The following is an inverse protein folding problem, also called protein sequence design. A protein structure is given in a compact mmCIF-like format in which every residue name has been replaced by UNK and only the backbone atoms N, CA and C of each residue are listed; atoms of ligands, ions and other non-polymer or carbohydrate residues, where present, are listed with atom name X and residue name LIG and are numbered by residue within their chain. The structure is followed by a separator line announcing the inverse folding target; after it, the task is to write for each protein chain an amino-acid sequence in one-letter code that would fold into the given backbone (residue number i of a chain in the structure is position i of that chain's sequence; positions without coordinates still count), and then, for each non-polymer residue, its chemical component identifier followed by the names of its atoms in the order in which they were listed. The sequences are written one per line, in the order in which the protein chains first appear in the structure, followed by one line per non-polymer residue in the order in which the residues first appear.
data_IF_958927176841
#
_entry.id   IF_958927176841
#
_cell.length_a   1.000
_cell.length_b   1.000
_cell.length_c   1.000
_cell.angle_alpha   90.00
_cell.angle_beta   90.00
_cell.angle_gamma   90.00
#
_symmetry.space_group_name_H-M   'P 1'
#
loop_
_entity.id
_entity.type
_entity.pdbx_description
1 polymer ?
#
# COMPACT_ATOMS: atom_id res chain seq x y z
N UNK A 1 20.28 -14.17 0.59
CA UNK A 1 19.09 -13.16 0.27
C UNK A 1 18.55 -14.17 1.85
N UNK A 2 17.87 -13.82 2.64
CA UNK A 2 17.17 -13.98 3.95
C UNK A 2 16.13 -15.27 3.30
N UNK A 3 16.24 -16.38 3.92
CA UNK A 3 15.00 -17.21 3.40
C UNK A 3 12.96 -16.75 3.69
N UNK A 4 13.37 -15.74 4.47
CA UNK A 4 11.62 -15.75 4.47
C UNK A 4 11.29 -14.45 3.92
N UNK A 5 12.56 -13.96 3.52
CA UNK A 5 12.02 -13.20 2.13
C UNK A 5 11.83 -13.42 0.75
N UNK A 6 12.46 -14.36 0.39
CA UNK A 6 12.58 -15.56 -0.81
C UNK A 6 11.01 -15.92 -0.61
N UNK A 7 10.70 -16.44 0.63
CA UNK A 7 9.43 -17.20 0.93
C UNK A 7 8.34 -15.80 0.60
N UNK A 8 8.29 -15.30 1.19
CA UNK A 8 7.27 -14.19 0.73
C UNK A 8 7.16 -13.65 -0.39
N UNK A 9 8.03 -13.46 -1.58
CA UNK A 9 7.94 -13.22 -2.79
C UNK A 9 7.39 -14.39 -3.38
N UNK A 10 7.75 -15.36 -3.38
CA UNK A 10 7.34 -16.85 -3.83
C UNK A 10 6.17 -16.85 -3.73
N UNK A 11 5.70 -16.82 -2.35
CA UNK A 11 3.99 -16.53 -2.23
C UNK A 11 3.29 -15.86 -3.08
N UNK A 12 3.69 -14.21 -3.01
CA UNK A 12 3.52 -13.21 -3.42
C UNK A 12 3.10 -13.18 -4.94
N UNK A 13 4.33 -13.91 -6.07
CA UNK A 13 4.26 -14.14 -7.11
C UNK A 13 3.37 -15.02 -7.12
N UNK A 14 3.09 -16.19 -6.55
CA UNK A 14 2.37 -17.38 -7.07
C UNK A 14 0.30 -16.65 -6.50
N UNK A 15 0.17 -15.59 -5.45
CA UNK A 15 -0.61 -15.63 -5.75
C UNK A 15 -1.31 -14.30 -6.55
N UNK A 16 -0.02 -13.73 -6.88
CA UNK A 16 -0.14 -12.52 -8.14
C UNK A 16 -0.34 -13.24 -9.71
N UNK A 17 -0.02 -14.83 -9.93
CA UNK A 17 -0.20 -15.42 -11.09
C UNK A 17 -1.86 -16.06 -11.08
N UNK A 18 -2.09 -16.23 -9.93
CA UNK A 18 -3.27 -17.07 -9.38
C UNK A 18 -4.56 -16.11 -9.54
N UNK A 19 -4.46 -14.68 -8.82
CA UNK A 19 -5.03 -13.40 -9.76
C UNK A 19 -5.37 -13.10 -10.46
N UNK A 20 -4.20 -12.96 -11.56
CA UNK A 20 -4.45 -12.83 -12.95
C UNK A 20 -5.30 -13.75 -13.74
N UNK A 21 -5.12 -14.94 -13.37
CA UNK A 21 -5.65 -16.30 -14.13
C UNK A 21 -7.34 -15.94 -13.44
N UNK A 22 -7.50 -15.95 -12.34
CA UNK A 22 -8.64 -15.24 -11.64
C UNK A 22 -9.84 -14.21 -11.81
N UNK A 23 -9.16 -13.53 -12.03
CA UNK A 23 -9.80 -11.81 -13.05
C UNK A 23 -9.70 -12.14 -14.43
N UNK A 24 -8.79 -13.02 -14.97
CA UNK A 24 -8.91 -13.32 -16.49
C UNK A 24 -10.11 -14.04 -16.87
N UNK A 25 -10.12 -15.03 -16.32
CA UNK A 25 -11.46 -16.26 -16.53
C UNK A 25 -12.37 -16.81 -15.69
N UNK A 26 -12.45 -16.13 -14.41
CA UNK A 26 -13.13 -16.76 -13.28
C UNK A 26 -14.05 -15.56 -12.43
N UNK A 27 -13.93 -14.50 -13.05
CA UNK A 27 -14.28 -12.87 -12.72
C UNK A 27 -15.22 -12.40 -13.55
N UNK A 28 -16.15 -11.84 -13.12
CA UNK A 28 -17.13 -10.92 -14.30
C UNK A 28 -16.42 -9.48 -13.79
N UNK A 29 -15.69 -9.01 -14.71
CA UNK A 29 -14.70 -7.82 -14.23
C UNK A 29 -16.23 -6.52 -14.07
N UNK A 30 -16.75 -6.33 -14.81
CA UNK A 30 -17.84 -5.34 -14.57
C UNK A 30 -18.85 -5.06 -13.28
N UNK A 31 -19.16 -6.64 -12.53
CA UNK A 31 -20.20 -7.05 -11.40
C UNK A 31 -19.32 -7.09 -10.43
N UNK A 32 -17.51 -7.72 -10.58
CA UNK A 32 -16.88 -7.96 -9.28
C UNK A 32 -17.27 -9.33 -8.97
N UNK A 33 -17.94 -9.97 -9.54
CA UNK A 33 -18.59 -11.04 -9.06
C UNK A 33 -17.56 -12.34 -9.67
N UNK A 34 -17.82 -13.42 -8.41
CA UNK A 34 -17.39 -14.85 -9.10
C UNK A 34 -17.99 -15.59 -10.10
N UNK A 35 -17.71 -15.83 -11.16
CA UNK A 35 -18.59 -16.88 -12.27
C UNK A 35 -18.48 -17.97 -11.88
N UNK A 36 -17.00 -18.47 -11.61
CA UNK A 36 -16.40 -20.13 -10.85
C UNK A 36 -15.85 -20.15 -9.94
N UNK A 37 -16.22 -20.57 -9.31
CA UNK A 37 -15.31 -21.42 -7.76
C UNK A 37 -15.93 -20.40 -6.85
N UNK A 38 -15.03 -21.28 -5.50
CA UNK A 38 -15.63 -20.42 -4.12
C UNK A 38 -15.19 -19.14 -3.69
N UNK A 39 -16.02 -18.00 -3.21
CA UNK A 39 -14.92 -17.32 -2.43
C UNK A 39 -14.91 -17.39 -1.52
N UNK A 40 -14.88 -18.66 -0.59
CA UNK A 40 -14.50 -18.72 0.45
C UNK A 40 -12.71 -19.05 -0.02
N UNK A 41 -12.61 -19.28 -1.13
CA UNK A 41 -10.82 -20.30 -1.79
C UNK A 41 -10.33 -18.90 -1.45
N UNK A 42 -11.17 -17.87 -2.25
CA UNK A 42 -10.23 -16.73 -2.60
C UNK A 42 -9.45 -15.53 -1.03
N UNK A 43 -10.68 -15.97 0.10
CA UNK A 43 -10.73 -14.81 1.00
C UNK A 43 -9.68 -16.00 1.57
N UNK A 44 -9.59 -17.08 1.48
CA UNK A 44 -8.66 -18.07 2.07
C UNK A 44 -6.94 -17.92 1.78
N UNK A 45 -6.95 -18.03 0.65
CA UNK A 45 -5.24 -17.45 -0.15
C UNK A 45 -4.89 -15.74 0.40
N UNK A 46 -6.05 -14.92 0.50
CA UNK A 46 -6.08 -14.08 0.88
C UNK A 46 -5.58 -13.63 2.46
N UNK A 47 -6.50 -14.56 3.30
CA UNK A 47 -6.01 -15.01 4.41
C UNK A 47 -4.34 -14.85 5.30
N UNK A 48 -4.26 -16.44 4.43
CA UNK A 48 -2.62 -16.93 4.15
C UNK A 48 -1.83 -16.02 3.94
N UNK A 49 -1.54 -15.18 2.29
CA UNK A 49 -1.02 -14.31 2.51
C UNK A 49 -0.39 -12.95 3.04
N UNK A 50 -1.78 -12.83 4.38
CA UNK A 50 -1.54 -11.75 5.16
C UNK A 50 -0.40 -12.50 6.76
N UNK A 51 -1.16 -13.94 6.52
CA UNK A 51 -0.60 -14.56 7.99
C UNK A 51 0.92 -15.08 7.73
N UNK A 52 1.25 -15.34 6.31
CA UNK A 52 2.64 -15.56 5.99
C UNK A 52 3.31 -14.23 6.14
N UNK A 53 2.74 -13.07 5.36
CA UNK A 53 4.06 -11.68 5.33
C UNK A 53 3.75 -11.36 7.05
N UNK A 54 2.95 -11.38 7.70
CA UNK A 54 2.95 -10.96 8.99
C UNK A 54 3.71 -11.85 10.12
N UNK A 55 3.70 -12.94 10.09
CA UNK A 55 5.05 -14.22 10.09
C UNK A 55 6.36 -13.76 9.89
N UNK A 56 6.13 -13.57 8.46
CA UNK A 56 8.05 -13.29 8.26
C UNK A 56 8.26 -11.85 9.14
N UNK A 57 7.50 -10.70 8.78
CA UNK A 57 7.40 -9.87 9.06
C UNK A 57 8.26 -9.66 10.42
N UNK A 58 7.79 -10.46 11.44
CA UNK A 58 7.87 -10.14 13.02
C UNK A 58 9.46 -11.02 13.26
N UNK A 59 9.25 -12.01 12.14
CA UNK A 59 10.68 -12.60 12.33
C UNK A 59 12.11 -12.05 12.05
N UNK A 60 12.05 -11.37 10.75
CA UNK A 60 12.55 -9.81 10.10
C UNK A 60 12.46 -8.91 11.40
N UNK A 61 13.78 -8.75 11.92
CA UNK A 61 13.31 -7.56 12.51
C UNK A 61 14.58 -6.51 11.92
N UNK A 62 14.12 -5.38 11.60
CA UNK A 62 14.74 -4.55 11.20
C UNK A 62 14.72 -3.41 12.01
N UNK A 63 15.57 -2.77 12.16
CA UNK A 63 16.15 -1.23 13.53
C UNK A 63 15.62 -0.29 12.74
N UNK A 64 14.70 0.34 13.15
CA UNK A 64 14.08 1.61 12.83
C UNK A 64 14.76 2.66 12.15
N UNK A 65 15.97 2.74 13.32
CA UNK A 65 17.44 3.38 12.93
C UNK A 65 18.20 3.71 11.64
N UNK A 66 18.29 2.50 11.15
CA UNK A 66 18.84 2.18 9.64
C UNK A 66 17.96 2.95 8.22
N UNK A 67 16.49 3.21 8.94
CA UNK A 67 15.97 3.65 8.01
C UNK A 67 16.21 5.50 7.68
N UNK A 68 16.38 6.03 8.31
CA UNK A 68 17.16 7.27 8.18
C UNK A 68 18.95 7.24 7.88
N UNK A 69 18.87 6.64 6.49
CA UNK A 69 20.31 6.60 6.28
C UNK A 69 20.17 6.84 4.63
N UNK A 70 21.11 7.40 4.20
CA UNK A 70 21.42 7.41 2.58
C UNK A 70 20.99 5.83 1.99
N UNK A 71 19.52 6.02 1.41
CA UNK A 71 19.00 4.77 0.35
C UNK A 71 18.78 4.87 -0.79
N UNK A 72 20.00 4.74 -1.74
CA UNK A 72 19.62 4.85 -3.04
C UNK A 72 18.10 4.34 -3.94
N UNK A 73 17.72 2.92 -4.10
CA UNK A 73 16.74 2.63 -4.07
C UNK A 73 15.71 2.24 -3.56
N UNK A 74 15.39 2.82 -2.10
CA UNK A 74 14.16 3.17 -1.72
C UNK A 74 13.87 4.68 -2.27
N UNK A 75 14.71 5.52 -2.05
CA UNK A 75 14.62 6.55 -2.67
C UNK A 75 13.88 6.85 -4.21
N UNK A 76 14.53 5.87 -4.76
CA UNK A 76 14.33 5.97 -6.40
C UNK A 76 12.41 5.51 -6.57
N UNK A 77 12.55 4.41 -5.93
CA UNK A 77 11.26 3.70 -6.04
C UNK A 77 10.33 4.50 -5.48
N UNK A 78 10.46 5.49 -3.93
CA UNK A 78 9.64 6.14 -3.79
C UNK A 78 9.20 7.65 -4.28
N UNK A 79 10.80 8.30 -5.40
CA UNK A 79 10.12 9.13 -6.36
C UNK A 79 9.56 8.54 -7.16
N UNK A 80 9.49 7.48 -7.90
CA UNK A 80 8.74 6.87 -8.88
C UNK A 80 6.71 6.56 -8.33
N UNK A 81 6.82 6.12 -7.54
CA UNK A 81 5.41 6.49 -6.93
C UNK A 81 5.11 7.62 -6.31
N UNK A 82 5.67 8.51 -5.95
CA UNK A 82 5.28 10.38 -6.00
C UNK A 82 4.95 10.60 -7.09
N UNK A 83 5.94 9.92 -8.16
CA UNK A 83 5.56 11.02 -9.53
C UNK A 83 4.30 10.35 -10.21
N UNK A 84 3.98 8.99 -9.57
CA UNK A 84 2.66 8.48 -10.16
C UNK A 84 1.50 8.66 -9.59
N UNK A 85 1.58 8.83 -8.25
CA UNK A 85 0.21 9.69 -7.09
C UNK A 85 0.33 11.26 -8.04
N UNK A 86 0.85 12.47 -8.41
CA UNK A 86 1.09 13.42 -8.71
C UNK A 86 0.50 13.30 -10.26
N UNK A 87 0.73 12.55 -10.91
CA UNK A 87 0.76 12.61 -12.27
C UNK A 87 -1.05 11.88 -12.25
N UNK A 88 -1.31 10.68 -11.66
CA UNK A 88 -2.61 10.42 -11.55
C UNK A 88 -3.68 11.83 -11.42
N UNK A 89 -3.63 12.18 -10.12
CA UNK A 89 -3.93 13.53 -9.88
C UNK A 89 -4.51 14.52 -10.95
N UNK A 90 -3.43 14.86 -11.08
CA UNK A 90 -3.53 15.49 -12.70
C UNK A 90 -4.09 15.46 -14.13
N UNK A 91 -4.02 13.98 -14.04
CA UNK A 91 -4.81 13.40 -15.16
C UNK A 91 -6.46 13.32 -14.86
N UNK A 92 -6.84 13.47 -13.66
CA UNK A 92 -7.75 13.57 -13.27
C UNK A 92 -8.62 14.59 -13.66
N UNK A 93 -7.89 15.92 -13.39
CA UNK A 93 -8.20 17.24 -13.14
C UNK A 93 -8.23 17.39 -15.02
N UNK A 94 -7.39 16.87 -15.81
CA UNK A 94 -7.68 17.10 -17.12
C UNK A 94 -8.62 16.36 -17.86
N UNK A 95 -9.13 14.98 -17.26
CA UNK A 95 -9.93 14.02 -18.11
C UNK A 95 -11.43 14.16 -17.41
N UNK A 96 -11.91 15.46 -16.50
CA UNK A 96 -12.77 16.10 -16.32
C UNK A 96 -13.62 15.12 -14.46
N UNK A 97 -13.64 16.11 -14.25
CA UNK A 97 -14.42 15.67 -13.21
C UNK A 97 -15.93 15.07 -12.48
N UNK A 98 -16.44 14.25 -12.18
CA UNK A 98 -17.41 13.40 -12.47
C UNK A 98 -18.61 13.76 -11.23
N UNK A 99 -17.70 14.74 -9.89
CA UNK A 99 -18.16 14.84 -8.53
C UNK A 99 -17.47 15.25 -7.51
N UNK A 100 -17.98 16.08 -6.45
CA UNK A 100 -16.82 16.47 -5.63
C UNK A 100 -15.98 15.25 -5.18
N UNK A 101 -16.32 14.47 -4.97
CA UNK A 101 -15.59 13.15 -4.43
C UNK A 101 -14.70 12.93 -5.35
N UNK A 102 -14.36 12.92 -7.12
CA UNK A 102 -13.24 12.82 -7.53
C UNK A 102 -12.09 14.21 -7.29
N UNK A 103 -12.81 15.29 -7.48
CA UNK A 103 -11.69 16.58 -6.75
C UNK A 103 -11.12 15.98 -5.20
N UNK A 104 -11.47 15.68 -4.64
CA UNK A 104 -11.07 15.83 -3.23
C UNK A 104 -10.16 14.37 -3.71
N UNK A 105 -10.19 13.31 -4.13
CA UNK A 105 -9.66 12.34 -4.68
C UNK A 105 -8.04 12.95 -5.05
N UNK A 106 -8.01 13.57 -6.42
CA UNK A 106 -7.13 14.42 -6.97
C UNK A 106 -6.71 15.29 -6.09
N UNK A 107 -7.07 15.95 -5.78
CA UNK A 107 -6.55 17.05 -4.50
C UNK A 107 -5.53 16.24 -3.08
N UNK A 108 -5.71 14.72 -2.67
CA UNK A 108 -5.22 14.10 -1.87
C UNK A 108 -4.13 12.83 -2.45
N UNK A 109 -4.23 12.89 -3.85
CA UNK A 109 -3.19 12.20 -5.18
C UNK A 109 -2.22 13.00 -4.80
N UNK A 110 -2.38 14.22 -5.46
CA UNK A 110 -1.08 15.43 -5.54
C UNK A 110 -0.37 15.72 -4.24
N UNK A 111 -1.13 15.55 -2.77
CA UNK A 111 -0.64 15.59 -1.69
C UNK A 111 0.26 14.66 -1.29
N UNK A 112 -0.19 13.44 -1.53
CA UNK A 112 0.61 12.55 -1.23
C UNK A 112 1.64 11.94 -2.05
N UNK A 113 1.86 12.42 -3.54
CA UNK A 113 2.59 12.71 -4.34
C UNK A 113 3.88 13.49 -4.01
N UNK A 114 3.44 14.65 -3.83
CA UNK A 114 4.45 15.68 -3.33
C UNK A 114 5.35 15.26 -1.67
N UNK A 115 4.32 14.48 -1.29
CA UNK A 115 4.91 13.73 0.58
C UNK A 115 5.67 12.80 0.20
N UNK A 116 5.59 12.01 -0.87
CA UNK A 116 6.11 10.84 -1.11
C UNK A 116 7.79 11.34 -1.91
N UNK A 117 7.71 12.82 -2.77
CA UNK A 117 8.72 12.83 -3.13
C UNK A 117 9.39 13.31 -2.23
N UNK A 118 9.17 14.17 -1.36
CA UNK A 118 10.39 14.78 -0.29
C UNK A 118 10.76 13.76 0.44
N UNK A 119 9.74 12.89 0.91
CA UNK A 119 10.33 11.58 1.48
C UNK A 119 11.46 10.56 0.86
N UNK A 120 11.43 10.87 -0.41
CA UNK A 120 12.61 10.45 -1.85
C UNK A 120 13.61 11.29 -1.67
N UNK A 121 13.52 12.61 -1.69
CA UNK A 121 14.35 13.52 -1.56
C UNK A 121 15.47 13.30 -0.45
N UNK A 122 14.65 13.00 0.69
CA UNK A 122 15.23 12.69 2.40
C UNK A 122 16.28 11.50 2.19
N UNK A 123 15.72 10.41 1.53
CA UNK A 123 16.66 8.98 1.34
C UNK A 123 17.61 9.42 0.09
N UNK A 124 17.92 9.81 -1.02
CA UNK A 124 18.41 10.45 -1.58
C UNK A 124 19.53 11.27 -1.42
N UNK A 125 19.46 12.44 -0.20
CA UNK A 125 20.56 12.91 -0.02
C UNK A 125 21.81 11.90 0.88
N UNK A 126 22.57 12.46 0.58
CA UNK A 126 24.10 12.07 1.68
C UNK A 126 23.45 12.33 2.97
N UNK A 127 23.32 13.49 3.51
CA UNK A 127 23.06 13.48 4.93
C UNK A 127 21.35 13.16 4.89
N UNK A 128 21.12 12.71 5.94
CA UNK A 128 19.38 12.26 6.35
C UNK A 128 18.97 13.55 7.13
N UNK A 129 18.08 13.90 6.14
CA UNK A 129 17.14 15.03 6.87
C UNK A 129 15.88 15.16 6.86
N UNK A 130 14.97 14.75 7.87
CA UNK A 130 13.69 14.42 7.58
C UNK A 130 12.61 15.06 6.54
N UNK A 131 11.83 14.33 6.22
CA UNK A 131 10.96 15.22 4.60
C UNK A 131 10.10 16.20 5.21
N UNK A 132 9.84 16.58 6.73
CA UNK A 132 9.40 17.69 7.26
C UNK A 132 9.53 17.93 8.91
N UNK A 133 9.43 18.83 9.60
CA UNK A 133 9.31 19.15 10.79
C UNK A 133 8.42 18.58 11.79
N UNK A 134 7.50 18.17 11.14
CA UNK A 134 6.42 17.37 12.08
C UNK A 134 5.86 15.93 11.49
N UNK A 135 5.69 15.13 12.28
CA UNK A 135 5.26 13.65 12.24
C UNK A 135 3.69 14.11 11.33
N UNK A 136 3.26 15.18 12.25
CA UNK A 136 1.38 15.38 11.25
C UNK A 136 1.92 15.87 10.28
N UNK A 137 2.59 16.13 9.42
CA UNK A 137 3.08 16.37 7.50
C UNK A 137 2.86 14.92 7.27
N UNK A 138 3.04 13.44 7.64
CA UNK A 138 2.44 11.95 7.32
C UNK A 138 1.13 11.79 7.29
N UNK A 139 0.35 12.63 7.44
CA UNK A 139 -1.25 12.53 7.34
C UNK A 139 -1.29 12.62 6.37
N UNK A 140 -0.69 14.05 5.52
CA UNK A 140 -0.79 14.00 3.83
C UNK A 140 -0.80 12.97 2.97
N UNK A 141 0.13 12.34 3.36
CA UNK A 141 0.67 11.12 2.48
C UNK A 141 -0.10 9.80 2.61
N UNK A 142 -1.18 9.46 3.62
CA UNK A 142 -1.99 8.56 3.60
C UNK A 142 -3.51 9.01 3.56
N UNK A 143 -4.04 10.26 3.48
CA UNK A 143 -4.82 10.71 3.30
C UNK A 143 -5.93 10.04 2.32
N UNK A 144 -4.77 10.10 0.95
CA UNK A 144 -5.34 9.47 -0.02
C UNK A 144 -6.02 8.04 0.24
N UNK A 145 -5.40 7.34 0.95
CA UNK A 145 -5.62 5.86 0.82
C UNK A 145 -6.74 5.61 2.31
N UNK A 146 -7.05 7.04 2.86
CA UNK A 146 -8.36 6.89 3.61
C UNK A 146 -9.67 7.20 3.01
N UNK A 147 -9.21 8.24 2.20
CA UNK A 147 -10.67 8.64 1.48
C UNK A 147 -10.91 7.23 0.55
N UNK A 148 -9.87 6.69 -0.38
CA UNK A 148 -10.28 5.95 -1.13
C UNK A 148 -11.22 4.64 -0.57
N UNK A 149 -10.26 4.14 0.96
CA UNK A 149 -11.23 3.14 1.61
C UNK A 149 -12.71 4.04 1.45
N UNK A 150 -13.18 4.86 2.62
CA UNK A 150 -14.17 5.61 2.47
C UNK A 150 -15.16 5.64 1.32
N UNK A 151 -14.82 6.00 -0.06
CA UNK A 151 -15.37 6.40 -0.51
C UNK A 151 -15.94 4.81 -1.51
N UNK A 152 -15.45 3.46 -1.05
CA UNK A 152 -15.37 2.50 -1.22
C UNK A 152 -16.72 1.91 -0.79
N UNK A 153 -16.47 1.85 0.57
CA UNK A 153 -18.06 2.10 1.70
C UNK A 153 -19.11 2.68 0.90
N UNK A 154 -18.74 3.95 0.49
CA UNK A 154 -19.85 5.12 0.22
C UNK A 154 -20.82 4.29 -1.34
N UNK A 155 -19.64 4.00 -2.49
CA UNK A 155 -20.22 3.42 -3.63
C UNK A 155 -20.65 2.63 -3.93
N UNK A 156 -20.48 1.77 -2.69
CA UNK A 156 -20.22 0.01 -2.96
C UNK A 156 -21.36 -0.50 -2.09
N UNK A 157 -22.53 -1.19 -2.22
CA UNK A 157 -23.31 -1.81 -0.80
C UNK A 157 -22.04 -3.06 -0.58
N UNK A 158 -22.12 -3.28 0.64
CA UNK A 158 -21.17 -4.39 1.41
C UNK A 158 -21.58 -5.80 0.63
N UNK A 159 -21.22 -6.14 -0.22
CA UNK A 159 -21.82 -7.63 -0.40
C UNK A 159 -20.53 -8.52 -0.51
N UNK A 160 -20.33 -9.43 0.77
CA UNK A 160 -19.34 -10.42 0.56
C UNK A 160 -18.89 -10.93 -0.51
N UNK A 161 -19.46 -11.24 -1.42
CA UNK A 161 -19.66 -12.01 -2.58
C UNK A 161 -19.16 -11.21 -3.92
N UNK A 162 -18.78 -9.82 -3.91
CA UNK A 162 -18.25 -9.23 -4.38
C UNK A 162 -16.16 -9.28 -4.13
N UNK A 163 -15.85 -10.17 -4.40
CA UNK A 163 -14.21 -9.98 -3.50
C UNK A 163 -13.21 -9.42 -4.52
N UNK A 164 -13.23 -8.46 -5.80
CA UNK A 164 -12.47 -7.75 -6.22
C UNK A 164 -12.73 -6.32 -5.51
N UNK A 165 -13.62 -6.12 -5.15
CA UNK A 165 -14.05 -4.53 -4.33
C UNK A 165 -13.14 -4.65 -2.68
N UNK A 166 -13.45 -5.95 -1.92
CA UNK A 166 -12.95 -6.08 -1.14
C UNK A 166 -11.49 -6.44 -0.81
N UNK A 167 -10.83 -7.55 -2.06
CA UNK A 167 -9.67 -7.40 -2.09
C UNK A 167 -8.71 -5.88 -2.06
N UNK A 168 -9.39 -4.57 -2.84
CA UNK A 168 -9.07 -3.54 -2.78
C UNK A 168 -8.82 -2.55 -1.72
N UNK A 169 -9.91 -3.23 -0.67
CA UNK A 169 -10.00 -2.43 0.85
C UNK A 169 -8.95 -2.53 1.47
N UNK A 170 -8.96 -4.19 1.31
CA UNK A 170 -7.27 -5.14 2.13
C UNK A 170 -5.97 -4.07 1.78
N UNK A 171 -5.75 -4.16 0.50
CA UNK A 171 -4.72 -3.15 -0.36
C UNK A 171 -4.35 -2.16 0.38
N UNK A 172 -5.49 -1.16 0.41
CA UNK A 172 -5.29 0.43 0.75
C UNK A 172 -5.63 0.39 2.43
N UNK A 173 -6.28 -0.64 3.06
CA UNK A 173 -5.52 -1.07 4.43
C UNK A 173 -3.91 -1.52 4.91
N UNK A 174 -3.69 -1.97 4.18
CA UNK A 174 -2.41 -2.46 4.18
C UNK A 174 -1.75 -1.36 4.08
N UNK A 175 -1.77 -0.59 3.03
CA UNK A 175 -0.65 0.47 2.44
C UNK A 175 -1.26 1.54 3.40
N UNK A 176 -2.28 1.89 4.32
CA UNK A 176 -2.49 2.41 5.43
C UNK A 176 -1.65 2.24 6.94
N UNK A 177 -1.92 1.19 6.94
CA UNK A 177 -1.00 0.56 8.33
C UNK A 177 0.55 0.59 8.09
N UNK A 178 0.83 -0.05 7.06
CA UNK A 178 2.46 0.19 6.67
C UNK A 178 2.75 1.36 6.82
N UNK A 179 2.04 2.83 5.97
CA UNK A 179 2.68 4.09 6.10
C UNK A 179 2.73 4.55 6.99
N UNK A 180 1.60 4.56 8.11
CA UNK A 180 1.51 4.87 9.62
C UNK A 180 3.11 4.34 10.20
N UNK A 181 3.15 2.88 10.47
CA UNK A 181 4.30 2.46 10.68
C UNK A 181 5.77 3.41 10.56
N UNK A 182 5.65 3.46 9.13
CA UNK A 182 6.84 3.87 8.54
C UNK A 182 7.31 5.52 9.03
N UNK A 183 5.70 6.24 8.84
CA UNK A 183 5.69 7.36 9.72
C UNK A 183 6.27 7.24 10.90
N UNK A 184 5.91 6.26 11.73
CA UNK A 184 6.19 6.09 13.06
C UNK A 184 7.97 6.22 13.21
N UNK A 185 8.23 5.30 12.55
CA UNK A 185 9.62 4.86 12.60
C UNK A 185 10.69 5.65 12.08
N UNK A 186 9.99 6.69 10.54
CA UNK A 186 10.99 7.81 10.72
C UNK A 186 11.06 8.98 11.59
N UNK A 187 10.00 9.27 12.26
CA UNK A 187 10.17 10.06 13.55
C UNK A 187 10.44 9.94 14.99
N UNK A 188 9.99 8.37 15.12
CA UNK A 188 10.22 8.12 16.66
C UNK A 188 10.88 6.83 16.75
N UNK A 189 12.33 6.61 15.85
CA UNK A 189 12.89 5.37 15.82
C UNK A 189 13.00 4.95 17.47
N UNK A 190 13.16 5.44 18.56
CA UNK A 190 13.53 4.60 19.74
C UNK A 190 12.14 4.20 20.31
N UNK A 191 10.78 4.57 19.43
CA UNK A 191 9.70 4.41 20.55
C UNK A 191 9.08 3.28 19.46
N UNK A 192 9.64 3.01 17.81
CA UNK A 192 8.51 2.46 17.22
C UNK A 192 9.74 1.03 17.00
N UNK A 193 8.63 -0.34 16.70
CA UNK A 193 9.14 -1.30 16.94
C UNK A 193 9.25 -1.81 15.07
N UNK A 194 10.34 -2.24 15.00
CA UNK A 194 10.68 -2.65 13.80
C UNK A 194 10.39 -3.77 13.26
N UNK A 195 9.80 -4.96 14.28
CA UNK A 195 9.33 -5.88 13.61
C UNK A 195 7.85 -5.40 13.30
N UNK A 196 7.19 -4.79 13.56
CA UNK A 196 5.76 -3.94 13.27
C UNK A 196 5.72 -3.28 11.89
N UNK A 197 7.11 -2.96 11.46
CA UNK A 197 7.11 -1.82 10.10
C UNK A 197 7.79 -2.90 9.15
N UNK A 198 8.59 -3.86 9.63
CA UNK A 198 8.83 -5.30 8.72
C UNK A 198 7.59 -5.87 8.33
N UNK A 199 6.16 -6.13 9.70
CA UNK A 199 5.41 -6.81 9.56
C UNK A 199 4.59 -6.42 8.66
N UNK A 200 3.96 -4.74 8.56
CA UNK A 200 2.98 -4.21 8.11
C UNK A 200 3.64 -4.02 6.38
N UNK A 201 4.91 -3.94 6.21
CA UNK A 201 5.49 -3.93 5.18
C UNK A 201 5.29 -4.81 4.03
N UNK A 202 5.39 -6.02 4.98
CA UNK A 202 5.46 -7.65 3.94
C UNK A 202 3.97 -7.96 3.62
N UNK A 203 2.97 -7.29 4.84
CA UNK A 203 1.62 -7.64 4.83
C UNK A 203 1.22 -6.42 3.46
N UNK A 204 1.45 -5.39 3.34
CA UNK A 204 0.66 -4.83 2.06
C UNK A 204 1.68 -5.20 1.21
N UNK A 205 2.87 -5.14 0.95
CA UNK A 205 3.34 -5.97 -0.41
C UNK A 205 2.30 -7.46 -0.60
N UNK A 206 2.57 -8.09 0.56
CA UNK A 206 1.16 -9.55 -0.11
C UNK A 206 0.44 -9.66 -0.30
N UNK A 207 -0.74 -8.52 0.25
CA UNK A 207 -1.98 -8.07 0.21
C UNK A 207 -2.07 -7.60 -1.41
N UNK A 208 -1.08 -6.47 -1.63
CA UNK A 208 -0.88 -5.95 -3.29
C UNK A 208 -0.94 -6.79 -4.23
N UNK A 209 -0.79 -8.21 -4.09
CA UNK A 209 -0.50 -8.99 -5.36
C UNK A 209 -1.40 -9.91 -4.96
N UNK A 210 -2.74 -9.27 -4.22
CA UNK A 210 -4.32 -10.59 -3.93
C UNK A 210 -5.53 -9.82 -4.64
#
# INVERSE_FOLDING_TARGET
MNPLLTLVFVVGTALALGRGLDLGFWTDLESGLCIVGSVWLRYAALGIAVLVSLFAGRKLACEPKNLRGHCKPSGIVTAMAGAFFTAAGFLRFAVGMTGAGSFVRAILEILCGQWLARLAKSWLRKDWQPPAKSMASGIWGTLVFYWCVLSRFMENSSSWHRVSPTAQVWVLLGMLVFLSSLVRALWLPETSDGKALCASGLAAFGVGFC
#
